data_IF_579701452098
#
_entry.id   IF_579701452098
#
_cell.length_a   1.000
_cell.length_b   1.000
_cell.length_c   1.000
_cell.angle_alpha   90.00
_cell.angle_beta   90.00
_cell.angle_gamma   90.00
#
_symmetry.space_group_name_H-M   'P 1'
#
loop_
_entity.id
_entity.type
_entity.pdbx_description
1 polymer ?
#
# COMPACT_ATOMS: atom_id res chain seq x y z
N UNK A 1 -18.40 -4.65 -24.48
CA UNK A 1 -16.76 -4.66 -23.05
C UNK A 1 -17.19 -6.38 -22.18
N UNK A 2 -15.88 -7.18 -22.72
CA UNK A 2 -15.08 -8.13 -22.29
C UNK A 2 -15.23 -8.27 -20.92
N UNK A 3 -16.10 -9.88 -20.15
CA UNK A 3 -15.86 -9.45 -19.29
C UNK A 3 -14.38 -9.61 -17.80
N UNK A 4 -13.69 -9.46 -18.50
CA UNK A 4 -12.23 -9.12 -18.14
C UNK A 4 -12.16 -7.42 -17.87
N UNK A 5 -12.64 -7.13 -18.94
CA UNK A 5 -12.95 -5.40 -19.09
C UNK A 5 -13.91 -5.17 -17.48
N UNK A 6 -14.67 -5.54 -17.42
CA UNK A 6 -15.70 -5.62 -16.49
C UNK A 6 -15.10 -5.73 -14.66
N UNK A 7 -14.29 -6.65 -14.89
CA UNK A 7 -13.71 -6.89 -13.88
C UNK A 7 -12.88 -5.82 -13.11
N UNK A 8 -12.20 -5.45 -13.85
CA UNK A 8 -11.13 -4.36 -13.96
C UNK A 8 -11.73 -2.84 -13.65
N UNK A 9 -12.50 -2.71 -14.03
CA UNK A 9 -13.13 -1.42 -14.01
C UNK A 9 -14.18 -1.48 -12.41
N UNK A 10 -14.74 -2.43 -11.84
CA UNK A 10 -14.81 -3.37 -10.62
C UNK A 10 -13.61 -2.32 -10.28
N UNK A 11 -12.98 -3.25 -9.85
CA UNK A 11 -11.63 -3.16 -9.04
C UNK A 11 -11.19 -1.61 -8.83
N UNK A 12 -11.17 -1.07 -9.89
CA UNK A 12 -11.00 0.42 -10.40
C UNK A 12 -11.80 1.07 -9.05
N UNK A 13 -12.82 1.35 -9.91
CA UNK A 13 -14.04 1.91 -8.77
C UNK A 13 -14.00 1.40 -7.40
N UNK A 14 -13.52 0.24 -6.51
CA UNK A 14 -13.68 0.14 -5.57
C UNK A 14 -12.32 0.57 -4.91
N UNK A 15 -10.87 0.65 -5.49
CA UNK A 15 -9.79 1.07 -5.13
C UNK A 15 -10.42 3.34 -4.97
N UNK A 16 -10.90 3.64 -5.56
CA UNK A 16 -11.43 5.31 -5.02
C UNK A 16 -12.22 5.19 -4.27
N UNK A 17 -13.08 4.13 -4.00
CA UNK A 17 -14.18 4.30 -2.75
C UNK A 17 -13.51 3.85 -1.44
N UNK A 18 -11.94 3.78 -1.63
CA UNK A 18 -10.91 3.56 -0.18
C UNK A 18 -11.28 5.12 0.55
N UNK A 19 -11.67 4.84 2.27
CA UNK A 19 -11.72 5.74 3.18
C UNK A 19 -9.95 6.81 2.71
N UNK A 20 -10.06 8.19 2.57
CA UNK A 20 -9.03 8.69 2.85
C UNK A 20 -8.24 8.62 4.26
N UNK A 21 -9.21 8.59 5.09
CA UNK A 21 -8.41 8.40 6.71
C UNK A 21 -8.31 7.06 6.92
N UNK A 22 -6.69 6.77 6.71
CA UNK A 22 -6.19 5.90 7.44
C UNK A 22 -5.66 5.36 8.82
N UNK A 23 -6.69 4.97 9.18
CA UNK A 23 -6.80 5.01 10.83
C UNK A 23 -5.34 3.73 10.90
N UNK A 24 -4.14 3.94 11.94
CA UNK A 24 -3.48 2.30 12.06
C UNK A 24 -4.50 1.68 12.60
N UNK A 25 -4.00 0.46 11.39
CA UNK A 25 -4.71 -1.10 11.86
C UNK A 25 -4.12 -1.98 12.61
N UNK A 26 -3.01 -1.27 13.38
CA UNK A 26 -1.83 -2.27 14.29
C UNK A 26 -2.65 -1.88 15.30
N UNK A 27 -2.95 -2.76 16.29
CA UNK A 27 -3.63 -2.21 17.38
C UNK A 27 -2.58 -1.59 18.76
N UNK A 28 -1.23 -1.93 18.47
CA UNK A 28 0.28 -1.12 19.25
C UNK A 28 0.20 -0.21 18.60
N UNK A 29 0.47 -0.03 17.34
CA UNK A 29 0.89 1.83 16.79
C UNK A 29 -0.31 2.58 17.16
N UNK A 30 -1.55 2.10 17.34
CA UNK A 30 -2.77 2.92 18.06
C UNK A 30 -2.66 3.68 19.02
N UNK A 31 -2.37 2.23 20.29
CA UNK A 31 -2.27 2.60 21.59
C UNK A 31 -0.75 3.35 21.46
N UNK A 32 0.13 3.29 20.64
CA UNK A 32 1.47 4.19 21.13
C UNK A 32 0.96 5.65 20.58
N UNK A 33 0.30 5.90 19.55
CA UNK A 33 0.20 6.90 18.79
C UNK A 33 -0.75 7.70 20.04
N UNK A 34 -1.72 7.50 20.40
CA UNK A 34 -2.76 8.06 21.84
C UNK A 34 -1.75 8.49 22.90
N UNK A 35 -0.45 7.78 23.27
CA UNK A 35 0.59 8.59 24.57
C UNK A 35 1.28 9.63 23.66
N UNK A 36 1.52 9.73 22.95
CA UNK A 36 2.87 10.69 22.27
C UNK A 36 1.77 12.45 22.27
N UNK A 37 0.73 12.42 21.91
CA UNK A 37 0.55 13.93 21.51
C UNK A 37 -0.13 13.78 20.07
N UNK A 38 -0.01 15.29 19.68
CA UNK A 38 -0.67 14.93 17.93
C UNK A 38 0.45 15.05 17.40
N UNK A 39 1.20 16.01 17.11
CA UNK A 39 2.18 16.18 16.10
C UNK A 39 3.44 15.03 16.33
N UNK A 40 3.35 14.19 17.53
CA UNK A 40 4.31 13.22 17.38
C UNK A 40 3.60 11.95 16.80
N UNK A 41 1.92 11.57 17.13
CA UNK A 41 1.55 11.02 16.83
C UNK A 41 0.70 10.37 15.07
N UNK A 42 1.35 11.95 14.37
CA UNK A 42 1.00 12.06 13.27
C UNK A 42 2.18 11.48 12.28
N UNK A 43 3.47 11.78 12.78
CA UNK A 43 4.99 11.59 12.51
C UNK A 43 4.75 9.77 12.61
N UNK A 44 4.48 9.23 13.12
CA UNK A 44 4.50 7.54 13.70
C UNK A 44 3.51 7.20 12.48
N UNK A 45 2.70 7.84 12.23
CA UNK A 45 1.47 7.16 10.83
C UNK A 45 2.13 7.74 10.23
N UNK A 46 2.70 8.47 10.02
CA UNK A 46 3.63 8.36 8.27
C UNK A 46 4.68 7.28 8.40
N UNK A 47 5.45 7.29 9.50
CA UNK A 47 6.54 6.08 9.36
C UNK A 47 6.13 4.49 9.03
N UNK A 48 4.96 4.70 9.91
CA UNK A 48 3.97 2.90 9.55
C UNK A 48 3.99 2.60 8.01
N UNK A 49 3.24 3.57 7.26
CA UNK A 49 2.27 4.00 5.83
C UNK A 49 4.30 3.62 5.00
N UNK A 50 5.16 4.44 5.55
CA UNK A 50 6.38 4.69 4.72
C UNK A 50 7.13 3.20 4.94
N UNK A 51 7.42 2.45 5.95
CA UNK A 51 8.05 1.40 6.12
C UNK A 51 7.41 0.02 5.67
N UNK A 52 6.01 0.12 5.70
CA UNK A 52 5.00 -0.80 5.27
C UNK A 52 4.86 -0.49 3.79
N UNK A 53 4.62 0.53 3.34
CA UNK A 53 4.81 0.23 1.64
C UNK A 53 6.34 -0.03 1.32
N UNK A 54 7.76 -0.08 1.72
CA UNK A 54 8.61 -0.44 1.37
C UNK A 54 9.07 -1.84 1.06
N UNK A 55 9.11 -2.70 1.65
CA UNK A 55 8.77 -4.01 1.26
C UNK A 55 8.28 -4.23 0.46
N UNK A 56 6.68 -3.83 -0.32
CA UNK A 56 6.23 -4.15 -1.33
C UNK A 56 7.17 -3.60 -2.32
N UNK A 57 7.38 -1.86 -2.23
CA UNK A 57 8.06 -1.60 -3.81
C UNK A 57 9.53 -2.23 -3.88
N UNK A 58 10.27 -2.74 -2.92
CA UNK A 58 11.08 -3.63 -2.77
C UNK A 58 10.81 -4.58 -4.03
N UNK A 59 10.01 -5.76 -3.22
CA UNK A 59 9.71 -7.14 -4.26
C UNK A 59 8.76 -6.62 -5.42
N UNK A 60 8.40 -5.51 -5.79
CA UNK A 60 7.89 -4.97 -6.97
C UNK A 60 8.59 -4.89 -7.63
N UNK A 61 9.96 -3.99 -7.47
CA UNK A 61 10.88 -3.69 -8.39
C UNK A 61 11.85 -5.03 -8.97
N UNK A 62 11.84 -5.66 -7.89
CA UNK A 62 12.75 -7.07 -8.04
C UNK A 62 12.20 -7.93 -9.17
N UNK A 63 10.93 -8.17 -8.70
CA UNK A 63 9.82 -8.97 -9.77
C UNK A 63 9.70 -8.27 -11.33
N UNK A 64 9.64 -7.55 -10.71
CA UNK A 64 9.53 -6.22 -12.80
C UNK A 64 11.03 -6.71 -13.16
N UNK A 65 12.14 -6.48 -12.81
CA UNK A 65 13.91 -6.67 -13.40
C UNK A 65 13.78 -8.35 -13.63
N UNK A 66 12.90 -8.86 -12.86
CA UNK A 66 13.20 -10.28 -13.29
C UNK A 66 12.38 -10.94 -14.15
N UNK A 67 10.98 -10.22 -14.11
CA UNK A 67 10.54 -10.81 -15.24
C UNK A 67 11.07 -10.02 -16.69
N UNK A 68 11.23 -8.76 -16.44
CA UNK A 68 12.04 -7.77 -17.50
C UNK A 68 13.27 -8.78 -18.68
N UNK A 69 13.72 -9.43 -17.71
CA UNK A 69 15.54 -9.84 -17.89
C UNK A 69 14.45 -11.24 -18.35
N UNK A 70 13.73 -12.25 -18.28
CA UNK A 70 13.42 -13.02 -18.53
C UNK A 70 12.64 -12.74 -20.00
N UNK A 71 12.41 -12.02 -20.25
CA UNK A 71 11.18 -11.51 -21.68
C UNK A 71 12.15 -11.53 -22.21
N UNK A 72 13.54 -10.93 -22.36
CA UNK A 72 14.94 -10.82 -23.52
C UNK A 72 15.30 -12.24 -24.30
N UNK A 73 14.83 -13.24 -23.47
CA UNK A 73 15.30 -14.48 -23.46
C UNK A 73 14.73 -15.56 -24.57
N UNK A 74 13.56 -14.77 -24.98
CA UNK A 74 12.69 -15.00 -25.85
C UNK A 74 12.73 -13.83 -27.22
#
# INVERSE_FOLDING_TARGET
>A
MGRGSLILIALLLLFFMAPADLLAQCSICTKTAAQLGEKPAKALNTGIIYLGLTPFMIMGYIGYRWWKNNKIEE
#
